data_IF_941756183213
#
_entry.id   IF_941756183213
#
_cell.length_a   1.000
_cell.length_b   1.000
_cell.length_c   1.000
_cell.angle_alpha   90.00
_cell.angle_beta   90.00
_cell.angle_gamma   90.00
#
_symmetry.space_group_name_H-M   'P 1'
#
loop_
_entity.id
_entity.type
_entity.pdbx_description
1 polymer ?
#
# COMPACT_ATOMS: atom_id res chain seq x y z
N UNK A 1 32.04 -63.59 25.81
CA UNK A 1 32.53 -62.39 25.17
C UNK A 1 32.05 -61.33 25.50
N UNK A 2 32.52 -60.38 26.71
CA UNK A 2 33.82 -59.43 26.64
C UNK A 2 33.12 -58.81 25.88
N UNK A 3 33.43 -56.92 26.13
CA UNK A 3 33.67 -56.27 27.48
C UNK A 3 33.05 -55.10 26.56
N UNK A 4 32.45 -54.15 27.46
CA UNK A 4 32.63 -52.88 28.28
C UNK A 4 33.72 -51.91 27.85
N UNK A 5 33.41 -51.15 27.90
CA UNK A 5 34.23 -49.53 28.69
C UNK A 5 33.33 -48.57 28.94
N UNK A 6 31.94 -48.75 30.14
CA UNK A 6 31.92 -47.44 30.54
C UNK A 6 32.90 -46.30 31.79
N UNK A 7 32.74 -45.98 32.40
CA UNK A 7 32.81 -45.27 33.53
C UNK A 7 33.98 -44.07 33.49
N UNK A 8 33.54 -42.75 34.80
CA UNK A 8 32.54 -42.81 35.93
C UNK A 8 33.02 -41.39 36.23
N UNK A 9 31.21 -40.77 36.53
CA UNK A 9 31.21 -40.39 38.05
C UNK A 9 31.87 -39.31 38.41
N UNK A 10 31.28 -38.26 38.64
CA UNK A 10 30.46 -37.76 40.24
C UNK A 10 29.12 -36.75 39.81
N UNK A 11 28.21 -37.43 40.17
CA UNK A 11 27.25 -36.65 40.89
C UNK A 11 27.33 -35.85 42.13
N UNK A 12 26.33 -34.93 42.09
CA UNK A 12 24.48 -35.03 42.92
C UNK A 12 24.06 -33.80 43.18
N UNK A 13 22.67 -33.37 42.64
CA UNK A 13 21.75 -32.38 42.82
C UNK A 13 21.96 -31.47 44.16
N UNK A 14 21.09 -30.33 44.12
CA UNK A 14 19.56 -30.36 44.34
C UNK A 14 18.75 -28.83 43.34
N UNK A 15 17.19 -29.12 43.33
CA UNK A 15 16.63 -27.99 42.96
C UNK A 15 15.97 -27.61 41.46
N UNK A 16 14.77 -27.49 41.02
CA UNK A 16 13.65 -27.38 41.76
C UNK A 16 13.07 -26.27 41.83
N UNK A 17 12.64 -26.15 40.54
CA UNK A 17 11.24 -25.42 40.07
C UNK A 17 10.68 -25.59 38.54
N UNK A 18 9.79 -26.41 38.65
CA UNK A 18 8.42 -26.67 37.56
C UNK A 18 7.34 -25.49 37.77
N UNK A 19 7.01 -24.47 36.93
CA UNK A 19 5.91 -23.60 36.95
C UNK A 19 5.00 -24.03 36.24
N UNK A 20 4.09 -24.95 36.95
CA UNK A 20 3.06 -25.43 36.13
C UNK A 20 1.36 -24.05 36.37
N UNK A 21 1.27 -24.28 35.31
CA UNK A 21 0.26 -23.44 34.61
C UNK A 21 -0.91 -24.23 35.40
N UNK A 22 -1.55 -24.33 36.44
CA UNK A 22 -2.39 -24.16 37.02
C UNK A 22 -3.51 -24.12 36.79
N UNK A 23 -5.04 -24.18 36.38
CA UNK A 23 -6.18 -23.86 36.27
C UNK A 23 -6.69 -22.25 37.25
N UNK A 24 -7.00 -21.00 36.44
CA UNK A 24 -7.95 -20.50 36.91
C UNK A 24 -8.93 -20.99 36.61
N UNK A 25 -9.82 -21.56 37.62
CA UNK A 25 -11.52 -21.58 36.93
C UNK A 25 -12.12 -19.68 37.60
N UNK A 26 -12.84 -19.64 36.42
CA UNK A 26 -13.78 -18.88 36.96
C UNK A 26 -15.51 -19.33 37.13
N UNK A 27 -15.20 -19.71 38.43
CA UNK A 27 -16.47 -20.06 39.00
C UNK A 27 -17.35 -19.01 39.00
N UNK A 28 -18.96 -18.69 38.39
CA UNK A 28 -19.71 -17.58 38.06
C UNK A 28 -20.24 -16.72 39.69
N UNK A 29 -21.41 -16.09 38.96
CA UNK A 29 -22.25 -15.28 39.95
C UNK A 29 -23.05 -15.55 38.65
N UNK A 30 -23.51 -16.48 38.13
CA UNK A 30 -25.44 -16.36 37.10
C UNK A 30 -26.59 -15.93 37.89
N UNK A 31 -27.48 -15.09 37.31
CA UNK A 31 -28.42 -15.01 38.03
C UNK A 31 -29.21 -13.89 36.58
N UNK A 32 -29.61 -14.01 36.13
CA UNK A 32 -30.73 -15.03 35.45
C UNK A 32 -31.30 -14.52 34.36
N UNK A 33 -31.99 -15.77 33.28
CA UNK A 33 -32.77 -16.37 32.25
C UNK A 33 -34.43 -15.47 32.43
N UNK A 34 -34.78 -14.72 31.41
CA UNK A 34 -36.07 -14.91 30.94
C UNK A 34 -37.20 -13.85 31.59
N UNK A 35 -37.97 -13.31 30.87
CA UNK A 35 -38.95 -13.87 29.57
C UNK A 35 -39.53 -13.16 28.65
N UNK A 36 -40.18 -13.58 27.69
CA UNK A 36 -40.80 -12.88 26.89
C UNK A 36 -42.11 -11.87 27.21
N UNK A 37 -41.97 -11.03 25.84
CA UNK A 37 -43.79 -10.78 25.84
C UNK A 37 -44.18 -9.95 25.45
N UNK A 38 -44.67 -9.31 24.20
CA UNK A 38 -45.82 -8.53 23.29
C UNK A 38 -45.63 -7.09 23.09
N UNK A 39 -45.78 -6.25 22.12
CA UNK A 39 -46.20 -4.78 21.98
C UNK A 39 -46.71 -4.10 22.33
N UNK A 40 -46.06 -2.79 23.23
CA UNK A 40 -46.94 -1.95 23.10
C UNK A 40 -46.45 -0.41 22.52
N UNK A 41 -47.46 -0.15 21.41
CA UNK A 41 -47.73 1.69 20.94
C UNK A 41 -47.48 2.54 21.91
N UNK A 42 -47.13 3.55 21.83
CA UNK A 42 -47.56 5.19 22.50
C UNK A 42 -47.36 5.96 21.38
N UNK A 43 -48.21 6.82 20.97
CA UNK A 43 -47.72 8.17 19.94
C UNK A 43 -47.19 9.91 20.53
N UNK A 44 -46.63 10.65 19.73
CA UNK A 44 -47.15 11.38 20.05
C UNK A 44 -45.74 12.52 20.97
N UNK A 45 -45.53 13.48 20.01
CA UNK A 45 -44.94 15.17 20.79
C UNK A 45 -43.60 15.74 19.76
N UNK A 46 -44.97 16.51 18.87
CA UNK A 46 -44.67 18.11 18.28
C UNK A 46 -43.91 18.93 19.41
N UNK A 47 -43.12 19.59 19.03
CA UNK A 47 -42.69 20.70 19.11
C UNK A 47 -42.03 21.65 18.04
N UNK A 48 -42.55 22.87 17.67
CA UNK A 48 -41.86 23.87 16.62
C UNK A 48 -41.08 25.09 17.69
N UNK A 49 -40.40 25.53 16.29
CA UNK A 49 -39.53 26.67 16.88
C UNK A 49 -39.72 27.58 18.10
N UNK A 50 -38.08 27.77 17.69
CA UNK A 50 -38.24 29.47 17.85
C UNK A 50 -36.45 29.91 17.15
N UNK A 51 -36.65 31.20 16.63
CA UNK A 51 -35.61 31.73 15.82
C UNK A 51 -35.42 32.99 16.62
N UNK A 52 -34.00 33.62 16.94
CA UNK A 52 -33.06 34.55 17.55
C UNK A 52 -32.24 34.71 16.59
N UNK A 53 -31.96 35.91 16.01
CA UNK A 53 -31.24 36.73 15.03
C UNK A 53 -29.95 37.07 16.12
N UNK A 54 -28.88 37.14 16.15
CA UNK A 54 -28.40 38.59 16.71
C UNK A 54 -26.63 38.53 16.21
N UNK A 55 -26.18 39.27 15.27
CA UNK A 55 -25.08 40.16 15.17
C UNK A 55 -24.73 41.20 15.25
N UNK A 56 -23.59 42.18 15.01
CA UNK A 56 -22.14 41.58 15.10
C UNK A 56 -21.42 42.40 16.12
N UNK A 57 -19.70 42.09 16.19
CA UNK A 57 -18.90 42.92 16.31
C UNK A 57 -17.91 42.22 17.66
N UNK A 58 -16.54 42.26 17.64
CA UNK A 58 -15.85 41.81 18.34
C UNK A 58 -14.58 40.38 17.90
N UNK A 59 -13.53 41.51 17.91
CA UNK A 59 -12.10 40.49 17.25
C UNK A 59 -11.64 39.58 18.67
N UNK A 60 -11.22 38.48 18.08
CA UNK A 60 -9.62 37.91 18.07
C UNK A 60 -9.44 36.90 18.34
N UNK A 61 -8.24 36.14 18.07
CA UNK A 61 -7.13 35.17 17.52
C UNK A 61 -8.03 34.16 18.85
N UNK A 62 -8.53 32.94 18.25
CA UNK A 62 -8.87 31.76 19.15
C UNK A 62 -8.67 30.25 18.46
N UNK A 63 -7.62 29.62 18.83
CA UNK A 63 -6.95 28.45 18.96
C UNK A 63 -8.84 27.26 18.85
N UNK A 64 -7.88 26.45 17.38
CA UNK A 64 -9.11 25.72 16.63
C UNK A 64 -9.10 24.46 18.23
N UNK A 65 -10.04 24.62 19.05
CA UNK A 65 -10.58 23.17 19.85
C UNK A 65 -11.35 22.49 19.51
N UNK A 66 -10.89 20.79 19.03
CA UNK A 66 -11.65 19.74 18.74
C UNK A 66 -12.67 19.83 19.80
N UNK A 67 -13.62 19.66 19.29
CA UNK A 67 -14.67 18.97 20.91
C UNK A 67 -14.69 17.17 21.00
N UNK A 68 -14.15 16.82 21.58
CA UNK A 68 -13.65 15.46 22.27
C UNK A 68 -15.19 14.49 22.52
N UNK A 69 -15.72 13.60 21.94
CA UNK A 69 -17.18 13.64 22.44
C UNK A 69 -16.95 11.77 23.02
N UNK A 70 -16.09 11.89 24.16
CA UNK A 70 -16.01 10.49 25.36
C UNK A 70 -15.72 11.61 26.60
N UNK A 71 -17.10 11.46 27.71
CA UNK A 71 -16.25 11.54 29.08
C UNK A 71 -16.90 10.57 29.14
N UNK A 72 -16.38 9.34 29.88
CA UNK A 72 -16.87 8.64 31.15
C UNK A 72 -16.26 8.78 32.46
N UNK A 73 -16.61 8.51 33.66
CA UNK A 73 -16.09 9.32 34.86
C UNK A 73 -14.93 8.81 35.46
N UNK A 74 -14.84 9.90 36.21
CA UNK A 74 -13.24 9.66 37.32
C UNK A 74 -13.93 8.98 38.35
N UNK A 75 -12.85 7.82 38.82
CA UNK A 75 -12.50 7.77 40.31
C UNK A 75 -10.60 7.51 39.96
N UNK A 76 -10.08 7.68 41.30
CA UNK A 76 -8.67 7.98 41.25
C UNK A 76 -7.96 5.86 41.91
N UNK A 77 -7.26 5.91 41.24
CA UNK A 77 -6.72 4.72 41.75
C UNK A 77 -5.00 5.12 41.53
N UNK A 78 -4.46 5.67 42.83
CA UNK A 78 -3.22 6.06 43.36
C UNK A 78 -2.26 4.99 42.92
N UNK A 79 -1.22 5.17 42.18
CA UNK A 79 -0.30 3.77 41.99
C UNK A 79 1.31 5.13 42.07
N UNK A 80 1.84 4.30 42.79
CA UNK A 80 2.75 5.27 43.23
C UNK A 80 4.05 4.62 42.90
N UNK A 81 5.11 5.28 41.37
CA UNK A 81 6.14 4.78 40.99
C UNK A 81 7.02 5.26 41.00
N UNK A 82 8.08 4.67 41.55
CA UNK A 82 9.63 5.21 41.68
C UNK A 82 10.03 5.12 40.06
N UNK A 83 10.65 6.18 39.50
CA UNK A 83 11.82 6.29 38.60
C UNK A 83 13.10 6.20 38.98
N UNK A 84 13.91 5.53 38.50
CA UNK A 84 15.32 6.19 38.29
C UNK A 84 15.69 6.78 37.24
N UNK A 85 16.34 7.97 37.71
CA UNK A 85 16.47 9.03 36.39
C UNK A 85 17.65 8.33 35.69
N UNK A 86 17.18 8.56 34.41
CA UNK A 86 18.36 8.13 33.12
C UNK A 86 19.48 9.04 33.23
N UNK A 87 20.67 8.47 33.15
CA UNK A 87 21.60 9.53 33.19
C UNK A 87 22.01 10.59 31.77
N UNK A 88 22.60 11.66 31.74
CA UNK A 88 22.79 12.56 30.63
C UNK A 88 23.76 11.83 29.14
N UNK A 89 23.67 12.50 27.92
CA UNK A 89 23.92 11.71 27.17
C UNK A 89 25.30 11.51 26.48
N UNK A 90 26.18 12.01 27.68
CA UNK A 90 28.10 12.11 27.93
C UNK A 90 28.01 10.58 28.31
N UNK A 91 27.14 10.10 29.57
CA UNK A 91 27.14 8.71 30.04
C UNK A 91 27.05 7.45 28.92
N UNK A 92 26.08 7.89 27.92
CA UNK A 92 25.66 6.77 26.83
C UNK A 92 26.71 6.90 25.61
N UNK A 93 27.59 8.00 25.80
CA UNK A 93 28.68 8.11 24.47
C UNK A 93 29.75 7.14 24.97
N UNK A 94 29.76 6.89 26.19
CA UNK A 94 31.20 6.06 27.20
C UNK A 94 30.61 4.55 27.03
N UNK A 95 29.06 4.24 27.05
CA UNK A 95 28.98 2.97 27.15
C UNK A 95 29.05 2.01 25.57
N UNK A 96 29.25 2.93 24.55
CA UNK A 96 29.46 3.23 22.69
C UNK A 96 30.89 2.63 22.77
N UNK A 97 31.69 2.57 23.66
CA UNK A 97 33.36 2.29 23.31
C UNK A 97 33.57 0.91 23.79
N UNK A 98 33.07 0.11 24.84
CA UNK A 98 33.37 -1.16 25.20
C UNK A 98 32.53 -1.96 24.93
N UNK A 99 31.57 -2.16 23.84
CA UNK A 99 30.76 -3.27 23.56
C UNK A 99 31.54 -3.53 21.91
N UNK A 100 32.66 -2.48 21.21
CA UNK A 100 33.10 -2.67 20.06
C UNK A 100 34.74 -2.85 20.18
N UNK A 101 35.10 -3.48 21.50
CA UNK A 101 36.30 -4.09 21.30
C UNK A 101 36.78 -5.46 21.55
N UNK A 102 35.93 -6.39 21.46
CA UNK A 102 35.70 -7.78 21.58
C UNK A 102 35.15 -8.37 20.34
N UNK A 103 35.72 -8.69 19.06
CA UNK A 103 35.35 -10.10 18.21
C UNK A 103 36.81 -9.94 17.34
N UNK A 104 37.17 -11.10 17.36
CA UNK A 104 38.46 -11.65 16.56
C UNK A 104 38.12 -11.57 15.35
N UNK A 105 38.33 -11.01 14.19
CA UNK A 105 38.72 -10.85 12.74
C UNK A 105 39.43 -12.09 12.81
N UNK A 106 39.13 -13.39 11.50
CA UNK A 106 40.11 -14.12 10.72
C UNK A 106 40.61 -13.31 9.67
N UNK A 107 41.74 -13.46 10.22
CA UNK A 107 43.14 -12.88 9.83
C UNK A 107 43.30 -13.72 7.56
N UNK A 108 43.24 -13.18 7.13
CA UNK A 108 43.40 -13.71 5.57
C UNK A 108 44.72 -13.59 5.08
N UNK A 109 45.86 -13.66 5.69
CA UNK A 109 46.95 -12.84 5.27
C UNK A 109 47.59 -13.87 3.83
N UNK A 110 47.49 -13.46 2.50
CA UNK A 110 48.47 -13.74 1.66
C UNK A 110 49.51 -13.13 1.09
N UNK A 111 51.03 -13.94 1.57
CA UNK A 111 52.02 -13.31 0.89
C UNK A 111 52.21 -13.39 -0.42
N UNK A 112 52.34 -12.77 -1.09
CA UNK A 112 53.08 -12.40 -2.94
C UNK A 112 54.80 -13.30 -2.56
N UNK A 113 55.02 -13.66 -3.86
CA UNK A 113 56.24 -13.93 -4.11
C UNK A 113 56.33 -13.34 -5.47
N UNK A 114 57.85 -12.53 -5.21
CA UNK A 114 58.59 -11.61 -6.99
C UNK A 114 58.69 -13.12 -7.73
N UNK A 115 59.03 -12.37 -9.10
CA UNK A 115 59.19 -13.23 -10.20
C UNK A 115 60.90 -14.46 -10.30
N UNK A 116 60.22 -15.22 -11.61
CA UNK A 116 61.35 -15.84 -11.87
C UNK A 116 60.97 -17.02 -13.01
N UNK A 117 61.09 -16.66 -14.33
CA UNK A 117 61.11 -17.65 -15.29
C UNK A 117 60.26 -19.05 -15.59
N UNK A 118 60.21 -18.67 -16.67
CA UNK A 118 59.66 -20.23 -18.00
C UNK A 118 59.44 -21.50 -17.47
N UNK A 119 58.65 -22.30 -17.57
CA UNK A 119 58.63 -23.37 -18.64
C UNK A 119 56.97 -23.49 -18.81
N UNK A 120 56.84 -23.70 -20.06
CA UNK A 120 55.25 -23.76 -20.69
C UNK A 120 54.78 -24.99 -20.13
N UNK A 121 53.51 -25.23 -19.39
CA UNK A 121 52.86 -26.20 -19.27
C UNK A 121 51.24 -25.32 -19.98
N UNK A 122 50.77 -26.99 -21.06
CA UNK A 122 49.51 -26.27 -21.17
C UNK A 122 48.54 -26.23 -19.96
N UNK A 123 47.72 -25.28 -19.50
CA UNK A 123 46.78 -25.39 -19.05
C UNK A 123 45.46 -25.72 -19.58
N UNK A 124 45.17 -27.03 -19.60
CA UNK A 124 43.50 -27.74 -19.40
C UNK A 124 42.82 -26.29 -18.95
N UNK A 125 42.12 -25.66 -19.77
CA UNK A 125 41.06 -24.60 -19.64
C UNK A 125 40.27 -25.07 -18.06
N UNK A 126 40.47 -24.98 -17.00
CA UNK A 126 39.20 -25.51 -16.00
C UNK A 126 38.63 -23.61 -16.48
N UNK A 127 37.71 -24.09 -17.29
CA UNK A 127 36.27 -23.30 -17.33
C UNK A 127 35.60 -22.87 -15.96
N UNK A 128 36.15 -22.00 -14.87
CA UNK A 128 35.64 -21.81 -13.99
C UNK A 128 34.76 -21.18 -14.74
N UNK A 129 32.97 -21.87 -14.98
CA UNK A 129 32.16 -20.69 -15.72
C UNK A 129 31.65 -20.13 -14.44
N UNK A 130 31.56 -18.95 -14.77
CA UNK A 130 31.48 -17.51 -13.91
C UNK A 130 29.60 -18.32 -14.10
N UNK A 131 29.21 -18.67 -12.66
CA UNK A 131 28.13 -19.09 -12.24
C UNK A 131 27.76 -17.70 -12.51
N UNK A 132 26.51 -17.58 -13.48
CA UNK A 132 25.91 -16.31 -13.99
C UNK A 132 24.70 -16.70 -12.92
N UNK A 133 24.76 -15.73 -11.87
CA UNK A 133 24.17 -14.95 -10.67
C UNK A 133 22.45 -14.66 -11.65
N UNK A 134 21.86 -15.25 -11.57
CA UNK A 134 20.54 -15.62 -11.35
C UNK A 134 20.44 -15.48 -13.27
N UNK A 135 19.60 -16.69 -14.06
CA UNK A 135 18.90 -17.27 -15.27
C UNK A 135 17.39 -16.00 -14.89
N UNK A 136 16.94 -15.71 -13.69
CA UNK A 136 15.13 -15.49 -13.47
C UNK A 136 15.66 -13.75 -12.93
N UNK A 137 14.62 -13.47 -13.32
CA UNK A 137 14.29 -11.55 -13.20
C UNK A 137 14.37 -11.47 -12.04
N UNK A 138 14.99 -10.33 -11.09
CA UNK A 138 15.02 -9.75 -10.11
C UNK A 138 13.91 -10.06 -9.00
N UNK A 139 12.64 -9.74 -9.73
CA UNK A 139 11.63 -9.77 -9.09
C UNK A 139 10.75 -10.76 -8.77
N UNK A 140 11.40 -12.06 -9.24
CA UNK A 140 10.47 -13.58 -9.15
C UNK A 140 11.52 -14.03 -7.47
N UNK A 141 12.54 -13.08 -6.58
CA UNK A 141 13.57 -13.66 -5.88
C UNK A 141 13.57 -12.76 -4.92
N UNK A 142 13.51 -11.56 -5.12
CA UNK A 142 14.10 -10.10 -4.53
C UNK A 142 12.23 -9.72 -3.55
N UNK A 143 13.00 -8.85 -2.22
CA UNK A 143 12.08 -8.34 -1.47
C UNK A 143 11.67 -7.10 -1.48
N UNK A 144 10.17 -6.45 -2.09
CA UNK A 144 9.92 -5.07 -1.85
C UNK A 144 9.66 -4.49 -0.83
N UNK A 145 10.25 -3.54 -0.51
CA UNK A 145 9.97 -2.74 0.60
C UNK A 145 9.36 -1.27 0.42
N UNK A 146 7.32 -1.67 0.83
CA UNK A 146 6.98 -0.12 0.56
C UNK A 146 6.97 0.83 1.53
N UNK A 147 7.32 2.15 1.04
CA UNK A 147 7.50 2.87 1.71
C UNK A 147 6.26 4.32 1.82
N UNK A 148 5.77 4.65 2.50
CA UNK A 148 4.77 6.03 2.58
C UNK A 148 5.88 7.05 2.44
N UNK A 149 6.21 7.88 1.70
CA UNK A 149 7.19 9.07 1.76
C UNK A 149 6.74 10.13 2.94
N UNK A 150 6.08 10.85 3.09
CA UNK A 150 5.70 11.87 3.67
C UNK A 150 5.68 10.82 5.50
N UNK A 151 5.74 9.95 5.54
CA UNK A 151 5.98 9.37 7.07
C UNK A 151 7.33 8.71 7.18
N UNK A 152 8.51 8.78 6.54
CA UNK A 152 9.64 8.06 6.41
C UNK A 152 10.40 8.63 7.25
N UNK A 153 11.01 9.96 6.58
CA UNK A 153 12.11 10.63 6.87
C UNK A 153 12.49 12.36 6.59
N UNK A 154 11.89 13.09 7.24
CA UNK A 154 12.35 14.68 7.16
C UNK A 154 13.20 15.30 7.47
N UNK A 155 13.85 15.86 6.44
CA UNK A 155 15.04 16.59 6.66
C UNK A 155 15.15 17.98 6.57
N UNK A 156 14.17 18.31 6.24
CA UNK A 156 14.07 20.14 5.98
C UNK A 156 13.27 20.46 7.36
N UNK A 157 12.39 20.10 7.81
CA UNK A 157 11.97 20.37 9.47
C UNK A 157 10.44 20.53 8.99
N UNK A 158 9.72 20.41 7.59
CA UNK A 158 8.46 20.96 7.62
C UNK A 158 7.36 20.10 8.83
N UNK A 159 7.81 18.80 9.02
CA UNK A 159 6.87 18.07 9.21
C UNK A 159 6.69 17.03 8.56
N UNK A 160 7.11 16.77 7.24
CA UNK A 160 6.45 15.47 6.02
C UNK A 160 7.89 14.95 6.08
N UNK A 161 7.84 13.66 5.58
CA UNK A 161 8.85 12.99 4.86
C UNK A 161 8.95 13.21 3.89
N UNK A 162 10.29 13.12 2.84
CA UNK A 162 10.37 13.57 1.32
C UNK A 162 11.69 12.57 1.56
N UNK A 163 11.81 13.07 -0.36
CA UNK A 163 12.71 12.25 -1.27
C UNK A 163 14.51 12.22 -0.61
N UNK A 164 14.79 13.04 -0.01
CA UNK A 164 16.23 13.38 0.48
C UNK A 164 16.04 12.74 1.61
N UNK A 165 15.09 12.46 2.54
CA UNK A 165 14.76 11.51 3.88
C UNK A 165 14.91 10.08 3.16
N UNK A 166 14.42 9.81 2.12
CA UNK A 166 14.51 8.39 1.24
C UNK A 166 16.00 8.14 0.96
N UNK A 167 16.59 8.85 0.03
CA UNK A 167 18.27 8.69 0.03
C UNK A 167 19.38 8.38 1.28
N UNK A 168 18.53 9.67 2.19
CA UNK A 168 19.76 9.38 3.27
C UNK A 168 19.50 8.22 4.45
N UNK A 169 18.75 7.49 3.63
CA UNK A 169 17.96 5.77 4.49
C UNK A 169 18.58 4.61 3.32
N UNK A 170 19.25 4.88 2.37
CA UNK A 170 19.34 3.75 1.60
C UNK A 170 20.76 3.17 2.15
N UNK A 171 21.42 3.52 2.84
CA UNK A 171 22.50 2.26 3.41
C UNK A 171 21.63 1.48 4.87
N UNK A 172 20.77 2.06 5.50
CA UNK A 172 19.77 1.15 6.29
C UNK A 172 18.64 0.47 5.47
N UNK A 173 18.40 0.64 4.08
CA UNK A 173 18.00 -0.17 3.23
C UNK A 173 18.43 -1.44 2.71
N UNK A 174 19.20 -1.04 2.37
CA UNK A 174 20.35 -1.81 1.22
C UNK A 174 20.56 -3.19 2.76
N UNK A 175 21.07 -2.35 3.98
CA UNK A 175 21.73 -3.26 5.19
C UNK A 175 20.12 -4.03 5.63
N UNK A 176 18.77 -3.94 5.23
CA UNK A 176 17.57 -4.85 5.56
C UNK A 176 17.69 -5.49 4.31
N UNK A 177 18.77 -6.05 3.46
CA UNK A 177 18.64 -6.91 2.49
C UNK A 177 17.38 -6.77 1.66
N UNK A 178 16.58 -5.44 0.81
CA UNK A 178 15.74 -5.46 0.09
C UNK A 178 16.13 -5.63 -1.32
N UNK A 179 15.82 -5.76 -2.09
CA UNK A 179 15.74 -5.51 -3.68
C UNK A 179 14.93 -4.49 -4.19
N UNK A 180 13.62 -4.02 -3.72
CA UNK A 180 13.49 -2.83 -4.08
C UNK A 180 12.54 -1.81 -3.45
N UNK A 181 12.35 -0.62 -3.60
CA UNK A 181 11.79 0.65 -3.08
C UNK A 181 10.63 0.11 -4.09
N UNK A 182 9.26 0.03 -3.35
CA UNK A 182 8.33 0.45 -3.66
C UNK A 182 7.56 2.10 -3.04
N UNK A 183 7.73 2.90 -3.32
CA UNK A 183 7.36 4.90 -3.20
C UNK A 183 5.91 4.64 -3.49
N UNK A 184 4.92 4.91 -2.05
CA UNK A 184 3.59 5.77 -2.74
C UNK A 184 3.72 6.97 -3.01
N UNK A 185 2.51 7.35 -3.99
CA UNK A 185 2.64 8.32 -4.64
C UNK A 185 3.17 9.64 -4.04
N UNK A 186 4.05 10.35 -4.80
CA UNK A 186 4.71 11.27 -4.94
C UNK A 186 4.26 12.40 -5.68
N UNK A 187 3.56 12.33 -6.59
CA UNK A 187 3.42 13.29 -7.73
C UNK A 187 2.93 14.24 -6.88
N UNK A 188 2.69 15.93 -7.67
CA UNK A 188 1.61 16.78 -7.13
C UNK A 188 0.30 16.16 -6.91
N UNK A 189 -0.24 16.78 -5.61
CA UNK A 189 -1.50 16.40 -5.40
C UNK A 189 -2.10 17.11 -4.27
N UNK A 190 -3.18 17.87 -4.29
CA UNK A 190 -3.80 18.12 -3.17
C UNK A 190 -3.57 17.59 -1.44
N UNK A 191 -3.13 16.39 -1.61
CA UNK A 191 -3.12 15.33 -0.24
C UNK A 191 -4.00 15.29 0.25
N UNK A 192 -5.59 14.91 -0.02
CA UNK A 192 -6.60 14.95 0.78
C UNK A 192 -6.67 13.30 0.44
N UNK A 193 -6.34 12.66 -0.27
CA UNK A 193 -5.78 11.00 0.26
C UNK A 193 -4.18 10.91 -0.04
N UNK A 194 -3.06 11.53 1.20
CA UNK A 194 -2.23 11.20 0.91
C UNK A 194 -1.32 10.92 -0.32
N UNK A 195 -1.66 12.01 -1.49
CA UNK A 195 -1.11 11.55 -2.59
C UNK A 195 -2.07 10.59 -3.86
N UNK A 196 -2.53 9.92 -3.38
CA UNK A 196 -3.44 9.29 -4.43
C UNK A 196 -4.45 10.45 -5.44
N UNK A 197 -4.47 11.20 -4.83
CA UNK A 197 -5.61 12.91 -5.81
C UNK A 197 -4.48 13.35 -6.81
N UNK A 198 -3.64 12.78 -7.38
CA UNK A 198 -2.92 12.78 -8.65
C UNK A 198 -2.91 14.10 -9.36
N UNK A 199 -2.36 15.16 -9.22
CA UNK A 199 -2.70 16.74 -10.26
C UNK A 199 -1.65 17.26 -11.27
N UNK A 200 -0.78 16.41 -11.75
CA UNK A 200 0.07 15.73 -12.40
C UNK A 200 1.03 14.73 -12.43
N UNK A 201 0.68 14.07 -13.24
CA UNK A 201 1.55 12.76 -13.24
C UNK A 201 2.81 13.11 -13.72
N UNK A 202 3.47 13.90 -14.30
CA UNK A 202 4.93 14.30 -14.90
C UNK A 202 5.78 14.91 -13.64
N UNK A 203 5.64 15.52 -12.74
CA UNK A 203 6.30 16.20 -11.77
C UNK A 203 6.24 15.70 -10.49
N UNK A 204 7.36 15.57 -9.53
CA UNK A 204 7.35 15.71 -7.93
C UNK A 204 6.21 17.08 -7.32
N UNK A 205 5.56 16.31 -6.17
CA UNK A 205 4.98 16.93 -5.18
C UNK A 205 5.73 18.15 -4.55
N UNK A 206 6.12 19.15 -4.47
CA UNK A 206 6.90 19.97 -4.03
C UNK A 206 7.49 20.29 -2.70
N UNK A 207 6.55 19.07 -1.57
CA UNK A 207 6.38 19.18 -0.28
C UNK A 207 7.44 17.81 -0.01
N UNK A 208 7.80 16.93 -1.10
CA UNK A 208 8.12 16.35 -0.69
C UNK A 208 9.89 16.13 -1.75
N UNK A 209 10.20 17.13 -2.49
CA UNK A 209 11.35 17.57 -3.11
C UNK A 209 10.97 18.11 -4.42
N UNK A 210 12.29 17.92 -5.12
CA UNK A 210 12.02 17.97 -6.80
C UNK A 210 12.58 17.10 -6.96
N UNK A 211 12.26 17.31 -8.61
CA UNK A 211 12.37 16.48 -9.65
C UNK A 211 14.04 16.00 -9.57
N UNK A 212 14.44 16.64 -9.43
CA UNK A 212 16.45 16.76 -9.37
C UNK A 212 16.43 15.92 -7.81
N UNK A 213 15.92 15.92 -6.10
CA UNK A 213 15.47 14.67 -5.29
C UNK A 213 15.02 13.85 -5.76
N UNK A 214 14.16 12.94 -6.99
CA UNK A 214 14.11 12.47 -7.79
C UNK A 214 15.52 11.16 -8.32
N UNK A 215 15.72 12.44 -9.14
CA UNK A 215 16.89 11.46 -9.73
C UNK A 215 18.34 11.91 -9.16
N UNK A 216 18.00 12.06 -8.14
CA UNK A 216 19.35 11.61 -7.00
C UNK A 216 18.99 10.29 -6.38
N UNK A 217 17.55 10.01 -5.67
CA UNK A 217 17.35 9.31 -4.94
C UNK A 217 17.60 7.71 -5.89
N UNK A 218 16.85 8.12 -6.96
CA UNK A 218 17.00 6.90 -8.18
C UNK A 218 18.60 6.79 -8.32
N UNK A 219 19.60 7.27 -9.20
CA UNK A 219 20.93 7.48 -8.85
C UNK A 219 21.25 6.70 -8.07
N UNK A 220 21.29 6.86 -6.58
CA UNK A 220 21.70 6.29 -5.08
C UNK A 220 21.40 5.22 -5.00
N UNK A 221 19.63 4.71 -5.16
CA UNK A 221 19.42 3.33 -5.33
C UNK A 221 19.96 2.63 -6.29
N UNK A 222 20.29 3.28 -7.57
CA UNK A 222 20.62 1.94 -8.44
C UNK A 222 22.50 1.95 -8.19
N UNK A 223 23.31 2.64 -7.40
CA UNK A 223 24.48 2.62 -7.11
C UNK A 223 24.63 1.63 -5.91
N UNK A 224 23.33 1.02 -4.92
CA UNK A 224 23.02 -0.34 -4.53
C UNK A 224 22.69 -1.65 -4.94
N UNK A 225 22.49 -1.22 -6.31
CA UNK A 225 21.46 -2.23 -6.42
C UNK A 225 19.58 -2.50 -6.56
N UNK A 226 19.42 -1.34 -5.91
CA UNK A 226 18.29 -0.97 -5.32
C UNK A 226 17.18 -0.97 -6.47
N UNK A 227 16.31 -1.52 -6.86
CA UNK A 227 15.45 -0.52 -7.77
C UNK A 227 14.11 0.23 -7.22
N UNK A 228 13.70 0.67 -8.02
CA UNK A 228 12.60 1.65 -7.38
C UNK A 228 11.55 1.44 -8.35
N UNK A 229 10.01 1.54 -7.63
CA UNK A 229 8.79 1.10 -8.43
C UNK A 229 8.04 1.97 -7.46
N UNK A 230 7.01 2.70 -8.73
CA UNK A 230 6.44 3.97 -8.40
C UNK A 230 4.96 3.16 -8.22
N UNK A 231 4.10 4.13 -7.01
CA UNK A 231 2.84 3.89 -7.14
C UNK A 231 1.95 4.32 -8.31
N UNK A 232 1.42 3.90 -8.89
CA UNK A 232 0.62 4.72 -10.05
C UNK A 232 -0.91 4.54 -10.03
N UNK A 233 -1.39 6.01 -10.28
CA UNK A 233 -3.16 6.14 -9.73
C UNK A 233 -3.49 5.98 -11.23
N UNK A 234 -4.33 5.12 -12.12
CA UNK A 234 -4.84 5.39 -13.30
C UNK A 234 -5.94 4.93 -12.98
N UNK A 235 -7.22 5.07 -12.03
CA UNK A 235 -8.42 4.78 -12.48
C UNK A 235 -8.73 6.36 -12.31
N UNK A 236 -8.47 7.51 -11.44
CA UNK A 236 -8.95 8.76 -11.18
C UNK A 236 -7.82 9.74 -11.46
N UNK A 237 -8.12 11.02 -11.74
CA UNK A 237 -7.30 11.99 -11.34
C UNK A 237 -7.72 13.06 -10.31
N UNK A 238 -7.01 14.04 -9.50
CA UNK A 238 -7.72 14.96 -8.38
C UNK A 238 -8.42 16.02 -9.39
N UNK A 239 -9.66 16.43 -8.95
CA UNK A 239 -10.03 17.41 -9.40
C UNK A 239 -9.53 18.70 -9.93
N UNK A 240 -8.52 19.19 -9.19
CA UNK A 240 -7.54 20.25 -9.43
C UNK A 240 -6.45 19.69 -10.99
N UNK A 241 -6.72 18.63 -11.49
CA UNK A 241 -5.98 18.04 -12.31
C UNK A 241 -6.22 18.82 -13.73
N UNK A 242 -5.55 19.67 -14.56
CA UNK A 242 -5.63 19.94 -15.67
C UNK A 242 -6.94 19.60 -16.96
N UNK A 243 -6.36 18.31 -16.94
CA UNK A 243 -7.79 17.43 -17.56
C UNK A 243 -8.61 18.00 -16.57
N UNK A 244 -8.77 17.72 -16.07
CA UNK A 244 -10.53 17.85 -15.24
C UNK A 244 -10.94 18.92 -14.97
N UNK A 245 -10.17 20.09 -14.98
CA UNK A 245 -10.28 21.43 -15.13
C UNK A 245 -11.12 21.71 -16.15
N UNK A 246 -10.36 21.38 -17.43
CA UNK A 246 -10.69 21.37 -18.90
C UNK A 246 -11.94 20.81 -18.90
N UNK A 247 -12.28 19.68 -18.85
CA UNK A 247 -13.31 18.74 -19.41
C UNK A 247 -14.70 19.40 -18.25
N UNK A 248 -14.22 19.90 -16.80
CA UNK A 248 -15.38 20.74 -16.29
C UNK A 248 -16.08 21.72 -17.04
N UNK A 249 -15.08 22.38 -17.91
CA UNK A 249 -15.38 23.79 -17.91
C UNK A 249 -16.79 23.80 -18.69
N UNK A 250 -16.61 22.88 -19.77
CA UNK A 250 -18.16 22.90 -20.43
C UNK A 250 -17.98 21.53 -21.44
N UNK A 251 -19.87 21.07 -21.60
CA UNK A 251 -19.80 20.36 -22.01
C UNK A 251 -19.61 19.99 -23.52
N UNK A 252 -19.14 21.47 -24.04
CA UNK A 252 -18.27 20.69 -25.72
C UNK A 252 -16.94 20.87 -25.33
N UNK A 253 -16.13 20.96 -24.49
CA UNK A 253 -14.33 20.86 -24.17
C UNK A 253 -13.85 19.51 -25.14
N UNK A 254 -13.02 19.92 -25.30
CA UNK A 254 -12.15 18.83 -25.91
C UNK A 254 -11.77 17.41 -25.18
N UNK A 255 -11.60 17.67 -23.83
CA UNK A 255 -11.21 16.96 -22.75
C UNK A 255 -12.41 16.32 -22.44
N UNK A 256 -13.65 16.37 -22.69
CA UNK A 256 -14.99 16.21 -22.15
C UNK A 256 -15.29 14.78 -21.71
N UNK A 257 -14.79 14.01 -23.15
CA UNK A 257 -14.92 12.40 -22.70
C UNK A 257 -13.53 11.59 -21.82
N UNK A 258 -12.83 12.48 -21.65
CA UNK A 258 -11.65 12.08 -20.54
C UNK A 258 -12.62 11.73 -19.14
N UNK A 259 -13.41 12.37 -18.97
CA UNK A 259 -13.95 11.45 -17.29
C UNK A 259 -15.34 11.62 -17.98
N UNK A 260 -15.91 10.53 -16.57
CA UNK A 260 -17.15 9.87 -16.91
C UNK A 260 -18.43 10.70 -16.80
N UNK A 261 -19.32 11.45 -17.66
CA UNK A 261 -20.19 12.27 -17.08
C UNK A 261 -21.65 11.45 -17.60
N UNK A 262 -22.73 11.96 -17.08
CA UNK A 262 -23.79 11.79 -16.68
C UNK A 262 -25.43 12.69 -16.33
N UNK A 263 -26.05 12.91 -17.17
CA UNK A 263 -27.07 13.76 -16.52
C UNK A 263 -27.62 13.29 -15.59
N UNK A 264 -28.44 13.87 -15.12
CA UNK A 264 -29.59 13.51 -13.68
C UNK A 264 -30.52 12.33 -14.67
N UNK A 265 -31.14 11.74 -13.51
CA UNK A 265 -32.71 11.10 -13.89
C UNK A 265 -33.47 12.21 -14.11
N UNK A 266 -34.89 11.92 -14.43
CA UNK A 266 -35.85 12.84 -14.82
C UNK A 266 -36.36 13.73 -13.64
N UNK A 267 -35.91 13.21 -12.36
CA UNK A 267 -36.11 13.64 -10.70
C UNK A 267 -34.90 14.30 -10.50
N UNK A 268 -33.56 14.31 -11.27
CA UNK A 268 -32.93 14.97 -10.38
C UNK A 268 -31.59 14.32 -9.70
N UNK A 269 -32.06 12.66 -9.82
CA UNK A 269 -31.15 12.11 -9.12
C UNK A 269 -30.18 11.08 -9.83
N UNK A 270 -28.99 10.90 -9.41
CA UNK A 270 -27.67 10.08 -9.45
C UNK A 270 -28.23 9.15 -11.08
N UNK A 271 -27.38 9.37 -11.86
CA UNK A 271 -28.04 8.33 -12.99
C UNK A 271 -28.40 6.91 -12.96
N UNK A 272 -27.19 6.07 -11.60
CA UNK A 272 -27.36 4.80 -11.27
C UNK A 272 -27.49 4.66 -9.38
N UNK A 273 -27.15 3.25 -9.22
CA UNK A 273 -27.24 3.11 -7.61
C UNK A 273 -25.61 3.07 -7.37
N UNK A 274 -24.85 3.21 -8.09
CA UNK A 274 -22.97 3.09 -7.28
C UNK A 274 -22.81 4.12 -6.33
N UNK A 275 -22.07 3.62 -5.73
CA UNK A 275 -21.62 3.72 -4.26
C UNK A 275 -19.99 3.82 -4.24
N UNK A 276 -20.11 5.28 -3.59
CA UNK A 276 -18.14 5.35 -3.42
C UNK A 276 -17.78 4.37 -2.57
N UNK A 277 -16.61 4.37 -2.32
CA UNK A 277 -15.96 3.50 -1.42
C UNK A 277 -15.67 4.10 0.16
N UNK A 278 -15.79 5.47 -0.22
CA UNK A 278 -15.59 6.44 1.21
C UNK A 278 -17.20 6.78 1.37
N UNK A 279 -18.07 6.18 1.03
CA UNK A 279 -19.62 6.76 1.20
C UNK A 279 -20.31 7.17 0.08
N UNK A 280 -21.44 7.37 0.58
CA UNK A 280 -22.23 8.17 -0.58
C UNK A 280 -22.47 7.47 -1.73
N UNK A 281 -22.88 8.70 -2.71
CA UNK A 281 -23.23 8.11 -3.91
C UNK A 281 -21.69 8.17 -4.87
N UNK A 282 -21.65 7.37 -5.72
CA UNK A 282 -20.26 7.60 -6.77
C UNK A 282 -20.37 8.86 -8.29
N UNK A 283 -21.47 9.42 -7.77
CA UNK A 283 -21.64 10.40 -8.79
C UNK A 283 -22.26 12.41 -8.02
N UNK A 284 -21.39 12.56 -8.13
CA UNK A 284 -21.32 13.95 -7.83
C UNK A 284 -21.83 15.23 -8.84
N UNK A 285 -22.94 16.04 -8.32
CA UNK A 285 -23.65 16.83 -9.35
C UNK A 285 -22.20 18.07 -9.41
N UNK A 286 -22.60 18.48 -11.12
CA UNK A 286 -21.90 19.74 -11.33
C UNK A 286 -22.58 21.01 -11.78
N UNK A 287 -23.33 21.93 -11.18
CA UNK A 287 -24.04 22.79 -11.50
C UNK A 287 -23.65 23.75 -13.00
N UNK A 288 -22.26 23.87 -12.99
CA UNK A 288 -21.89 24.74 -14.04
C UNK A 288 -22.47 24.25 -15.67
N UNK A 289 -22.12 22.63 -15.49
CA UNK A 289 -22.37 21.77 -16.73
C UNK A 289 -23.87 21.09 -16.68
N UNK A 290 -24.57 20.74 -15.38
CA UNK A 290 -25.91 20.58 -15.15
C UNK A 290 -25.51 19.01 -15.25
N UNK A 291 -24.57 18.78 -15.04
CA UNK A 291 -24.46 17.12 -14.72
C UNK A 291 -23.96 16.49 -13.83
N UNK A 292 -23.61 15.01 -13.44
CA UNK A 292 -23.38 14.25 -12.75
C UNK A 292 -22.00 13.85 -13.29
N UNK A 293 -20.65 13.75 -12.61
CA UNK A 293 -18.96 13.40 -13.03
C UNK A 293 -19.31 12.38 -11.96
N UNK A 294 -18.62 10.99 -12.48
CA UNK A 294 -18.43 10.05 -11.32
C UNK A 294 -17.00 10.23 -10.77
N UNK A 295 -17.19 9.91 -9.58
CA UNK A 295 -16.35 9.58 -8.78
C UNK A 295 -16.19 7.79 -7.80
N UNK A 296 -15.16 7.00 -7.99
CA UNK A 296 -15.12 5.86 -7.04
C UNK A 296 -14.83 6.14 -5.53
N UNK A 297 -13.87 7.41 -5.42
CA UNK A 297 -14.02 7.31 -4.34
C UNK A 297 -13.78 8.37 -3.68
N UNK A 298 -12.85 9.69 -3.23
CA UNK A 298 -13.55 11.14 -3.13
C UNK A 298 -14.39 11.84 -4.12
N UNK A 299 -15.27 12.90 -3.73
CA UNK A 299 -15.59 14.01 -5.33
C UNK A 299 -14.51 14.73 -5.23
N UNK A 300 -13.43 14.66 -5.05
CA UNK A 300 -12.27 15.43 -5.89
C UNK A 300 -11.29 14.35 -6.21
N UNK A 301 -11.60 13.46 -6.82
CA UNK A 301 -10.90 12.10 -7.55
C UNK A 301 -12.02 11.63 -8.63
N UNK A 302 -12.54 12.71 -9.69
CA UNK A 302 -12.98 12.26 -10.74
C UNK A 302 -12.46 11.23 -11.42
N UNK A 303 -13.34 10.29 -12.00
CA UNK A 303 -12.85 9.10 -12.53
C UNK A 303 -12.38 9.17 -14.12
N UNK A 304 -11.46 8.88 -14.63
CA UNK A 304 -11.20 8.52 -15.93
C UNK A 304 -11.93 7.55 -17.03
N UNK A 305 -11.92 8.04 -17.69
CA UNK A 305 -12.83 7.28 -18.74
C UNK A 305 -11.94 6.25 -19.61
N UNK A 306 -11.44 5.15 -19.82
CA UNK A 306 -10.49 4.28 -20.08
C UNK A 306 -10.49 4.00 -21.53
N UNK A 307 -11.91 4.10 -22.28
CA UNK A 307 -12.13 3.99 -23.08
C UNK A 307 -12.50 4.32 -24.09
N UNK A 308 -11.98 6.10 -23.81
CA UNK A 308 -11.04 7.24 -24.58
C UNK A 308 -10.08 6.94 -24.97
N UNK A 309 -9.72 6.74 -26.13
CA UNK A 309 -8.20 6.48 -26.80
C UNK A 309 -7.17 7.30 -26.33
N UNK A 310 -7.53 8.70 -26.09
CA UNK A 310 -6.51 9.64 -25.35
C UNK A 310 -6.66 9.78 -24.09
N UNK A 311 -7.17 9.28 -23.33
CA UNK A 311 -6.45 8.80 -22.16
C UNK A 311 -5.56 7.51 -21.48
N UNK A 312 -5.70 6.70 -22.60
CA UNK A 312 -4.96 5.52 -22.75
C UNK A 312 -3.67 6.12 -23.32
N UNK A 313 -3.41 7.13 -24.59
CA UNK A 313 -2.24 7.69 -24.68
C UNK A 313 -1.67 8.28 -23.83
N UNK A 314 -2.87 9.34 -23.11
CA UNK A 314 -2.18 10.69 -22.21
C UNK A 314 -1.47 9.37 -21.05
N UNK A 315 -2.10 8.55 -20.30
CA UNK A 315 -1.57 7.73 -19.08
C UNK A 315 -0.19 6.79 -19.54
N UNK A 316 -0.22 6.04 -20.77
CA UNK A 316 0.72 5.28 -21.17
C UNK A 316 2.07 6.63 -21.36
N UNK A 317 2.38 7.38 -22.21
CA UNK A 317 3.25 8.77 -22.13
C UNK A 317 3.52 9.23 -20.83
N UNK A 318 2.61 9.47 -19.54
CA UNK A 318 3.05 9.32 -18.22
C UNK A 318 4.17 8.28 -17.87
N UNK A 319 3.58 7.11 -17.98
CA UNK A 319 4.97 5.77 -17.79
C UNK A 319 5.65 6.19 -18.62
N UNK A 320 5.78 6.51 -19.74
CA UNK A 320 7.27 6.46 -20.22
C UNK A 320 7.95 7.64 -19.91
N UNK A 321 7.09 8.67 -19.64
CA UNK A 321 7.99 9.83 -18.68
C UNK A 321 8.56 9.21 -17.76
N UNK A 322 8.62 7.89 -16.91
CA UNK A 322 9.25 7.34 -15.42
C UNK A 322 10.20 6.40 -16.47
N UNK A 323 9.64 5.59 -16.76
CA UNK A 323 10.59 4.44 -17.32
C UNK A 323 11.89 4.80 -18.49
N UNK A 324 11.29 6.10 -19.11
CA UNK A 324 12.25 6.45 -19.64
C UNK A 324 13.96 7.46 -18.40
N UNK A 325 13.13 7.49 -17.55
CA UNK A 325 14.32 8.26 -16.24
C UNK A 325 14.45 6.98 -15.80
N UNK A 326 14.56 6.26 -15.87
CA UNK A 326 14.91 4.54 -15.23
C UNK A 326 14.28 3.59 -14.09
N UNK A 327 12.85 4.48 -14.01
CA UNK A 327 12.34 3.20 -13.13
C UNK A 327 12.11 2.31 -13.59
N UNK A 328 11.98 1.64 -12.46
CA UNK A 328 12.35 0.01 -12.60
C UNK A 328 10.91 -0.55 -12.46
N UNK A 329 9.80 -0.06 -12.37
CA UNK A 329 8.37 -0.71 -12.31
C UNK A 329 7.76 0.33 -11.64
N UNK A 330 5.75 -0.29 -11.62
CA UNK A 330 5.17 0.64 -11.31
C UNK A 330 3.99 -1.01 -10.75
N UNK A 331 3.34 -0.29 -9.53
CA UNK A 331 2.42 -0.67 -8.72
C UNK A 331 1.34 0.00 -9.58
N UNK A 332 -0.05 -0.77 -9.76
CA UNK A 332 -0.54 -0.20 -10.04
C UNK A 332 -2.22 -0.28 -9.42
N UNK A 333 -2.88 1.10 -8.69
CA UNK A 333 -3.80 1.21 -7.96
C UNK A 333 -5.08 0.95 -8.57
N UNK A 334 -6.20 0.29 -7.47
CA UNK A 334 -7.34 0.12 -7.70
C UNK A 334 -7.69 -0.27 -9.02
N UNK A 335 -6.35 -1.57 -9.47
CA UNK A 335 -6.84 -1.30 -11.14
C UNK A 335 -7.47 -2.39 -11.86
N UNK A 336 -8.42 -3.16 -10.92
CA UNK A 336 -9.74 -3.51 -11.19
C UNK A 336 -10.71 -2.68 -11.53
N UNK A 337 -10.89 -1.46 -11.06
CA UNK A 337 -11.98 -0.27 -10.99
C UNK A 337 -11.29 0.76 -12.75
N UNK A 338 -10.37 0.59 -13.23
CA UNK A 338 -10.05 1.23 -14.61
C UNK A 338 -11.51 1.48 -15.42
N UNK A 339 -11.82 0.17 -15.84
CA UNK A 339 -13.08 0.42 -16.45
C UNK A 339 -14.78 0.11 -15.80
N UNK A 340 -15.66 0.72 -16.55
CA UNK A 340 -17.08 1.03 -15.69
C UNK A 340 -17.88 0.03 -17.41
N UNK A 341 -19.10 -0.13 -16.31
CA UNK A 341 -19.92 -0.58 -17.51
C UNK A 341 -20.56 0.29 -18.08
N UNK A 342 -20.39 0.00 -20.14
CA UNK A 342 -21.08 1.18 -20.44
C UNK A 342 -22.55 1.06 -20.84
N UNK A 343 -23.26 0.07 -19.99
CA UNK A 343 -24.95 0.05 -20.42
C UNK A 343 -25.25 0.88 -19.07
N UNK A 344 -24.29 1.42 -17.67
CA UNK A 344 -24.75 2.31 -16.46
C UNK A 344 -25.71 1.42 -16.24
N UNK A 345 -25.92 -0.15 -15.58
CA UNK A 345 -26.32 -1.02 -14.29
C UNK A 345 -26.61 -0.48 -13.38
N UNK A 346 -27.30 -0.81 -12.19
CA UNK A 346 -27.64 -0.77 -11.25
C UNK A 346 -27.13 -1.89 -10.41
N UNK A 347 -25.68 -1.84 -9.73
CA UNK A 347 -24.90 -2.80 -9.22
C UNK A 347 -26.49 -3.63 -8.25
N UNK A 348 -26.32 -4.82 -8.36
CA UNK A 348 -27.45 -5.60 -7.36
C UNK A 348 -27.35 -5.44 -5.84
N UNK A 349 -27.59 -5.74 -4.86
CA UNK A 349 -27.49 -5.67 -3.53
C UNK A 349 -26.96 -7.13 -2.83
N UNK A 350 -25.71 -6.60 -2.19
CA UNK A 350 -24.52 -7.79 -1.36
C UNK A 350 -25.79 -8.43 -0.86
N UNK A 351 -26.47 -9.90 -0.31
CA UNK A 351 -26.21 -10.69 0.58
C UNK A 351 -25.46 -10.68 1.51
N UNK A 352 -24.05 -10.82 1.56
CA UNK A 352 -23.48 -10.98 2.79
C UNK A 352 -22.79 -9.57 3.29
N UNK A 353 -23.45 -8.42 3.02
CA UNK A 353 -23.24 -7.36 3.79
C UNK A 353 -23.63 -7.27 4.95
N UNK A 354 -22.39 -6.77 5.91
CA UNK A 354 -22.20 -6.71 7.61
C UNK A 354 -22.58 -4.81 8.20
N UNK A 355 -23.40 -4.87 8.85
CA UNK A 355 -23.23 -3.74 9.45
C UNK A 355 -21.30 -3.43 9.77
N UNK A 356 -20.65 -2.31 9.17
CA UNK A 356 -19.64 -1.86 10.15
C UNK A 356 -18.25 -2.72 9.00
N UNK A 357 -19.09 -3.36 7.67
CA UNK A 357 -18.19 -3.35 6.13
C UNK A 357 -18.67 -1.85 5.26
N UNK A 358 -17.31 -1.84 4.90
CA UNK A 358 -16.76 -0.77 3.73
C UNK A 358 -18.64 -0.41 3.40
N UNK A 359 -18.61 0.55 3.15
CA UNK A 359 -19.84 1.42 2.50
C UNK A 359 -20.27 0.73 1.02
N UNK A 360 -19.62 0.65 0.30
CA UNK A 360 -19.48 0.27 -0.63
C UNK A 360 -19.79 -1.29 -1.28
N UNK A 361 -19.57 -1.65 -0.13
CA UNK A 361 -20.11 -3.32 -0.10
C UNK A 361 -21.12 -3.72 0.48
N UNK A 362 -21.72 -2.74 0.55
CA UNK A 362 -23.83 -2.66 0.21
C UNK A 362 -23.86 -3.60 -0.89
N UNK A 363 -23.33 -3.68 -2.25
CA UNK A 363 -23.44 -3.63 -3.61
C UNK A 363 -23.08 -4.70 -3.79
N UNK A 364 -23.11 -5.76 -4.70
CA UNK A 364 -22.15 -6.52 -5.24
C UNK A 364 -21.62 -5.79 -6.66
N UNK A 365 -19.98 -5.49 -6.54
CA UNK A 365 -19.46 -4.66 -7.86
C UNK A 365 -19.08 -5.50 -9.58
N UNK A 366 -20.22 -5.76 -9.70
CA UNK A 366 -20.51 -6.58 -10.82
C UNK A 366 -20.47 -5.91 -12.55
N UNK A 367 -20.45 -4.17 -12.48
CA UNK A 367 -20.56 -3.14 -13.15
C UNK A 367 -19.77 -1.87 -12.88
N UNK A 368 -19.17 -2.11 -11.98
CA UNK A 368 -17.90 -1.08 -11.14
C UNK A 368 -16.35 -1.61 -11.40
N UNK A 369 -16.42 -2.56 -11.06
CA UNK A 369 -15.00 -3.51 -11.53
C UNK A 369 -14.61 -4.70 -12.66
N UNK A 370 -13.90 -4.84 -12.29
CA UNK A 370 -13.65 -6.07 -13.79
C UNK A 370 -14.14 -6.42 -15.09
N UNK A 371 -14.51 -5.12 -15.24
CA UNK A 371 -15.19 -4.88 -16.85
C UNK A 371 -14.33 -5.19 -18.02
N UNK A 372 -14.85 -5.67 -18.78
CA UNK A 372 -14.17 -6.15 -20.33
C UNK A 372 -13.54 -4.45 -20.47
N UNK A 373 -12.49 -5.39 -21.37
CA UNK A 373 -11.00 -4.16 -21.77
C UNK A 373 -10.15 -4.22 -20.22
N UNK A 374 -10.03 -4.76 -19.11
CA UNK A 374 -8.77 -4.46 -18.24
C UNK A 374 -7.63 -5.69 -18.59
N UNK A 375 -8.04 -7.20 -19.53
CA UNK A 375 -7.07 -7.60 -19.90
C UNK A 375 -6.24 -7.34 -20.69
N UNK A 376 -7.10 -6.79 -21.92
CA UNK A 376 -6.04 -6.52 -22.85
C UNK A 376 -5.43 -4.64 -22.47
N UNK A 377 -5.83 -4.40 -21.83
CA UNK A 377 -4.91 -2.77 -20.99
C UNK A 377 -3.52 -3.89 -20.34
N UNK A 378 -3.82 -4.53 -19.67
CA UNK A 378 -2.49 -5.43 -18.85
C UNK A 378 -1.35 -5.42 -19.78
N UNK A 379 -2.00 -6.34 -20.90
CA UNK A 379 -1.02 -6.71 -21.67
C UNK A 379 -0.93 -5.61 -22.46
N UNK A 380 -0.94 -4.62 -22.89
CA UNK A 380 -0.48 -3.46 -23.49
C UNK A 380 0.46 -2.74 -22.65
N UNK A 381 0.26 -2.60 -20.92
CA UNK A 381 0.93 -1.78 -20.38
C UNK A 381 1.89 -2.94 -20.35
N UNK A 382 1.72 -4.25 -20.40
CA UNK A 382 2.81 -5.18 -19.65
C UNK A 382 4.14 -5.15 -20.77
N UNK A 383 3.58 -4.86 -22.31
CA UNK A 383 4.30 -4.98 -23.65
C UNK A 383 5.05 -3.44 -23.80
N UNK A 384 4.54 -2.58 -23.00
CA UNK A 384 5.70 -1.85 -22.75
C UNK A 384 6.41 -1.24 -22.13
N UNK A 385 6.25 -2.64 -20.84
CA UNK A 385 7.62 -2.37 -19.94
C UNK A 385 8.43 -3.71 -20.75
N UNK A 386 8.60 -4.40 -21.38
CA UNK A 386 9.25 -5.44 -21.54
C UNK A 386 10.00 -4.49 -22.76
N UNK A 387 9.62 -3.56 -23.39
CA UNK A 387 10.73 -2.28 -24.40
C UNK A 387 11.96 -1.95 -23.59
N UNK A 388 11.60 -2.00 -22.02
CA UNK A 388 12.58 -1.35 -21.55
C UNK A 388 13.74 -2.48 -20.83
N UNK A 389 15.02 -2.07 -20.58
CA UNK A 389 15.71 -3.06 -20.27
C UNK A 389 15.71 -3.51 -18.66
N UNK A 390 16.44 -4.47 -17.94
CA UNK A 390 16.70 -4.23 -16.51
C UNK A 390 15.02 -4.80 -16.07
N UNK A 391 14.42 -5.46 -16.50
CA UNK A 391 13.09 -6.62 -16.18
C UNK A 391 12.50 -5.61 -15.90
N UNK A 392 11.55 -4.70 -16.19
CA UNK A 392 10.66 -3.31 -15.21
C UNK A 392 9.14 -4.02 -15.28
N UNK A 393 8.93 -4.26 -13.46
CA UNK A 393 7.69 -5.09 -12.99
C UNK A 393 6.90 -4.27 -13.18
N UNK A 394 5.55 -5.11 -13.43
CA UNK A 394 4.39 -4.95 -13.04
C UNK A 394 3.11 -5.42 -12.18
N UNK A 395 2.81 -4.63 -11.14
CA UNK A 395 2.28 -4.85 -9.90
C UNK A 395 0.67 -4.22 -10.31
N UNK A 396 -0.33 -5.32 -9.55
CA UNK A 396 -1.51 -4.79 -9.79
C UNK A 396 -1.95 -4.85 -8.45
N UNK A 397 -2.68 -4.06 -7.73
CA UNK A 397 -3.53 -4.34 -6.66
C UNK A 397 -5.07 -4.71 -6.94
N UNK A 398 -5.42 -5.82 -5.80
CA UNK A 398 -6.69 -6.24 -6.26
C UNK A 398 -6.86 -6.79 -5.07
N UNK A 399 -8.52 -7.04 -4.67
CA UNK A 399 -9.12 -7.47 -4.10
C UNK A 399 -10.39 -8.07 -4.13
N UNK A 400 -9.56 -9.37 -4.83
CA UNK A 400 -10.39 -10.76 -5.67
C UNK A 400 -9.84 -12.06 -5.12
N UNK A 401 -11.13 -12.86 -5.33
CA UNK A 401 -10.76 -14.56 -5.27
C UNK A 401 -9.56 -15.00 -5.91
N UNK A 402 -9.26 -15.78 -5.55
CA UNK A 402 -7.50 -16.62 -6.15
C UNK A 402 -8.14 -17.08 -7.09
N UNK A 403 -9.23 -17.36 -8.06
CA UNK A 403 -9.56 -17.87 -9.49
C UNK A 403 -9.53 -16.80 -10.07
N UNK A 404 -9.68 -15.61 -9.85
CA UNK A 404 -9.83 -14.31 -10.57
C UNK A 404 -8.60 -13.26 -9.96
N UNK A 405 -8.04 -13.68 -9.34
CA UNK A 405 -6.65 -13.24 -9.18
C UNK A 405 -5.77 -13.76 -10.09
N UNK A 406 -5.47 -15.07 -10.45
CA UNK A 406 -4.21 -15.70 -11.17
C UNK A 406 -4.84 -15.49 -12.84
N UNK A 407 -5.91 -15.00 -12.98
CA UNK A 407 -6.10 -14.38 -14.60
C UNK A 407 -5.12 -13.56 -15.08
N UNK A 408 -5.07 -12.32 -14.19
CA UNK A 408 -4.06 -11.13 -14.78
C UNK A 408 -2.78 -11.52 -14.47
N UNK A 409 -2.31 -12.88 -14.58
CA UNK A 409 -1.22 -13.46 -14.94
C UNK A 409 -1.00 -13.14 -16.34
N UNK A 410 -2.14 -13.12 -17.04
CA UNK A 410 -2.55 -13.55 -18.55
C UNK A 410 -2.27 -15.29 -18.72
N UNK A 411 -3.17 -15.33 -19.61
CA UNK A 411 -3.10 -17.04 -20.30
C UNK A 411 -2.08 -17.33 -20.97
N UNK A 412 -2.27 -16.42 -22.32
CA UNK A 412 -1.60 -16.60 -23.38
C UNK A 412 -0.90 -15.58 -23.89
N UNK A 413 -1.16 -13.92 -23.56
CA UNK A 413 -0.47 -12.92 -23.64
C UNK A 413 -0.17 -12.43 -22.10
N UNK A 414 1.23 -12.55 -21.77
CA UNK A 414 1.74 -11.79 -20.34
C UNK A 414 1.22 -10.82 -20.02
N UNK A 415 0.03 -10.41 -18.96
CA UNK A 415 -0.41 -9.28 -18.50
C UNK A 415 0.82 -8.62 -17.37
N UNK A 416 0.25 -8.88 -15.82
CA UNK A 416 0.72 -8.17 -14.74
C UNK A 416 1.99 -9.43 -14.49
N UNK A 417 2.83 -8.47 -13.87
CA UNK A 417 4.35 -9.62 -13.42
C UNK A 417 3.70 -9.96 -12.28
N UNK A 418 3.21 -8.93 -11.58
CA UNK A 418 2.56 -9.51 -9.79
C UNK A 418 1.42 -8.68 -9.41
N UNK A 419 0.01 -9.74 -9.84
CA UNK A 419 -1.26 -9.33 -9.05
C UNK A 419 -0.80 -9.56 -7.59
N UNK A 420 -0.99 -8.98 -7.15
CA UNK A 420 -0.82 -8.54 -5.87
C UNK A 420 -1.76 -9.52 -5.06
N UNK A 421 -0.92 -10.41 -4.25
CA UNK A 421 -1.62 -11.45 -3.18
C UNK A 421 -1.91 -10.97 -2.14
N UNK A 422 -2.99 -10.23 -1.53
CA UNK A 422 -3.10 -9.75 -0.26
C UNK A 422 -3.56 -10.38 0.43
N UNK A 423 -4.23 -11.93 0.19
CA UNK A 423 -4.84 -12.59 1.23
C UNK A 423 -4.21 -12.92 3.03
N UNK A 424 -3.26 -12.78 2.96
CA UNK A 424 -2.17 -13.19 3.93
C UNK A 424 -2.67 -11.90 5.09
N UNK A 425 -2.93 -10.76 4.72
CA UNK A 425 -2.75 -9.74 5.70
C UNK A 425 -3.81 -9.71 6.57
N UNK A 426 -5.54 -10.02 5.63
CA UNK A 426 -6.27 -10.43 6.07
C UNK A 426 -6.37 -11.76 7.27
N UNK A 427 -6.26 -12.41 6.58
CA UNK A 427 -6.08 -13.86 6.95
C UNK A 427 -5.79 -14.16 8.63
N UNK A 428 -6.23 -15.32 9.30
CA UNK A 428 -6.29 -15.34 11.03
C UNK A 428 -5.03 -15.81 11.02
N UNK A 429 -4.18 -15.01 12.08
CA UNK A 429 -2.99 -15.62 12.50
C UNK A 429 -2.45 -16.53 13.20
N UNK A 430 -2.54 -18.01 12.17
CA UNK A 430 -2.90 -19.08 13.14
C UNK A 430 -2.42 -20.37 11.76
N UNK A 431 -1.59 -21.50 11.94
CA UNK A 431 -0.67 -21.93 11.63
C UNK A 431 -1.55 -22.74 9.94
N UNK A 432 -3.04 -23.00 11.00
CA UNK A 432 -4.11 -23.93 9.60
C UNK A 432 -4.66 -23.12 8.67
N UNK A 433 -4.86 -22.01 8.61
CA UNK A 433 -5.87 -20.81 7.81
C UNK A 433 -4.36 -20.48 7.27
N UNK A 434 -3.13 -20.55 7.49
CA UNK A 434 -2.09 -19.72 6.41
C UNK A 434 -1.70 -20.80 5.54
N UNK A 435 -1.71 -22.06 6.49
CA UNK A 435 -1.16 -23.27 5.32
C UNK A 435 -2.13 -23.64 4.23
N UNK A 436 -3.48 -23.76 4.72
CA UNK A 436 -4.12 -23.92 3.81
C UNK A 436 -4.68 -22.73 2.41
N UNK A 437 -4.56 -21.25 3.18
CA UNK A 437 -4.67 -20.04 2.38
C UNK A 437 -3.18 -20.61 1.20
N UNK A 438 -2.30 -20.73 1.58
CA UNK A 438 -0.95 -21.12 0.48
C UNK A 438 -1.06 -21.98 -0.51
N UNK A 439 -1.45 -23.16 0.18
CA UNK A 439 -1.41 -24.41 -0.43
C UNK A 439 -2.94 -23.94 -1.77
N UNK A 440 -3.98 -22.96 -1.36
CA UNK A 440 -4.98 -22.96 -2.20
C UNK A 440 -4.84 -22.01 -3.27
N UNK A 441 -3.96 -20.89 -2.84
CA UNK A 441 -2.90 -20.28 -4.07
C UNK A 441 -1.97 -20.82 -4.73
N UNK A 442 -1.16 -21.69 -4.16
CA UNK A 442 -0.21 -22.41 -5.22
C UNK A 442 -0.92 -23.18 -6.01
N UNK A 443 -1.80 -23.96 -5.48
CA UNK A 443 -2.76 -25.01 -6.53
C UNK A 443 -3.22 -24.58 -7.77
N UNK A 444 -3.66 -22.28 -7.85
CA UNK A 444 -4.09 -22.56 -8.98
C UNK A 444 -3.08 -21.75 -10.04
N UNK A 445 -1.74 -20.99 -9.08
CA UNK A 445 -0.43 -20.79 -9.86
C UNK A 445 -0.09 -21.77 -10.56
N UNK A 446 0.79 -22.90 -9.95
CA UNK A 446 1.13 -23.92 -11.01
C UNK A 446 0.44 -24.00 -12.08
N UNK A 447 1.81 -24.11 -12.70
CA UNK A 447 0.84 -24.40 -14.42
C UNK A 447 0.63 -23.62 -15.16
N UNK A 448 0.24 -22.34 -14.70
CA UNK A 448 0.40 -20.59 -15.00
C UNK A 448 2.13 -19.88 -15.53
N UNK A 449 2.99 -20.78 -15.18
CA UNK A 449 3.96 -19.89 -15.12
C UNK A 449 4.99 -20.34 -16.61
#
# INVERSE_FOLDING_TARGET
MKRCCELKHCKQMPSGTSIDFERVTFTGLGVGAKPQGGPMSVEGGSARRTLARLSPRGADCGLWKVQDPFRFGRTPLRVSRCFPRLGTVREIAQAKRHIYKESPRPCLANPMPVAGTGMGFAAVGCDRGEMRMSERPWWQHGAIYQLLVPSFLDTDGDGLGDLDGVTARLDYLEWLGITALWLSPCYPSPLKELGYDVSDYCNIEPRFGSMKAFDRLLDEAHRRELRVILDWVGNHTSAQHPWFREARSSRSSARRNWYLWRDALPDGSPPNNWVSVFGGSSWQWDAATSQYYMHTFLDSQPDLNWREPQVRAAMRDALKFWLDRGVDGFRLDAAPLFFKDPAWRDNPPNPDYRPGDLPDSTQLPIHTRNQPGLHELFAELRGLLDRYPGDRVLLGEFYVPFPELVTFYGDRVPELHLPLNLSLTWSKWDADTIGRTIAEYQARVVGRG
#
